data_IF_327467076994
#
_entry.id   IF_327467076994
#
_cell.length_a   1.000
_cell.length_b   1.000
_cell.length_c   1.000
_cell.angle_alpha   90.00
_cell.angle_beta   90.00
_cell.angle_gamma   90.00
#
_symmetry.space_group_name_H-M   'P 1'
#
loop_
_entity.id
_entity.type
_entity.pdbx_description
1 polymer ?
#
# COMPACT_ATOMS: atom_id res chain seq x y z
N UNK A 1 -23.29 31.79 -6.96
CA UNK A 1 -21.89 31.07 -7.86
C UNK A 1 -21.62 32.35 -8.42
N UNK A 2 -20.22 32.49 -8.83
CA UNK A 2 -19.69 33.56 -9.83
C UNK A 2 -20.02 33.33 -10.81
N UNK A 3 -20.14 34.74 -11.77
CA UNK A 3 -20.73 34.97 -12.97
C UNK A 3 -19.85 33.69 -13.82
N UNK A 4 -18.66 33.93 -13.74
CA UNK A 4 -17.69 32.70 -14.12
C UNK A 4 -17.74 31.48 -14.16
N UNK A 5 -18.59 30.99 -12.88
CA UNK A 5 -19.07 29.54 -12.82
C UNK A 5 -20.07 29.07 -13.24
N UNK A 6 -20.88 29.74 -13.22
CA UNK A 6 -21.83 29.83 -14.33
C UNK A 6 -21.35 29.61 -15.69
N UNK A 7 -21.09 30.57 -16.49
CA UNK A 7 -20.77 30.80 -17.62
C UNK A 7 -20.12 28.66 -18.04
N UNK A 8 -18.88 28.27 -17.63
CA UNK A 8 -18.30 27.67 -17.11
C UNK A 8 -19.47 26.11 -16.89
N UNK A 9 -20.06 26.23 -16.39
CA UNK A 9 -21.24 24.97 -16.18
C UNK A 9 -21.77 25.00 -17.33
N UNK A 10 -22.48 25.94 -17.97
CA UNK A 10 -23.87 25.89 -18.92
C UNK A 10 -22.68 25.50 -20.25
N UNK A 11 -22.17 26.00 -20.31
CA UNK A 11 -20.53 25.32 -21.34
C UNK A 11 -20.33 24.26 -21.62
N UNK A 12 -20.28 23.39 -20.33
CA UNK A 12 -19.59 22.22 -19.61
C UNK A 12 -20.33 21.31 -19.73
N UNK A 13 -21.37 21.31 -18.84
CA UNK A 13 -22.43 20.49 -18.61
C UNK A 13 -23.51 20.73 -19.25
N UNK A 14 -24.39 21.81 -19.71
CA UNK A 14 -25.26 21.74 -20.39
C UNK A 14 -25.07 21.69 -22.07
N UNK A 15 -23.40 22.02 -22.57
CA UNK A 15 -22.89 21.51 -23.31
C UNK A 15 -23.67 23.39 -24.54
N UNK A 16 -24.02 23.94 -23.53
CA UNK A 16 -24.53 25.60 -24.60
C UNK A 16 -22.99 25.93 -25.40
N UNK A 17 -23.73 26.89 -26.71
CA UNK A 17 -22.78 27.60 -27.45
C UNK A 17 -22.45 28.93 -26.01
N UNK A 18 -20.65 29.37 -26.51
CA UNK A 18 -20.54 29.99 -25.58
C UNK A 18 -21.63 31.32 -25.79
N UNK A 19 -22.00 31.95 -26.78
CA UNK A 19 -23.24 33.07 -26.78
C UNK A 19 -24.23 32.57 -25.88
N UNK A 20 -24.50 31.89 -25.83
CA UNK A 20 -25.81 31.63 -25.01
C UNK A 20 -25.60 31.19 -23.72
N UNK A 21 -24.43 30.41 -23.36
CA UNK A 21 -24.16 30.35 -22.10
C UNK A 21 -23.84 31.32 -20.95
N UNK A 22 -23.14 32.35 -22.06
CA UNK A 22 -22.96 33.72 -21.17
C UNK A 22 -23.97 34.61 -20.69
N UNK A 23 -25.15 34.67 -22.38
CA UNK A 23 -26.37 35.72 -22.27
C UNK A 23 -27.08 35.34 -21.00
N UNK A 24 -27.32 33.67 -20.91
CA UNK A 24 -28.29 33.56 -19.92
C UNK A 24 -27.44 33.76 -18.28
N UNK A 25 -26.22 33.58 -18.20
CA UNK A 25 -25.42 33.76 -16.99
C UNK A 25 -25.61 35.24 -16.60
N UNK A 26 -25.83 36.18 -17.77
CA UNK A 26 -26.26 37.37 -17.17
C UNK A 26 -27.40 37.52 -16.37
N UNK A 27 -28.28 36.81 -17.46
CA UNK A 27 -29.74 36.66 -16.88
C UNK A 27 -29.85 36.45 -15.95
N UNK A 28 -29.44 35.29 -15.28
CA UNK A 28 -29.36 34.40 -14.04
C UNK A 28 -28.50 35.29 -12.82
N UNK A 29 -27.80 36.33 -12.90
CA UNK A 29 -27.40 37.01 -11.75
C UNK A 29 -27.72 38.28 -12.03
N UNK A 30 -28.28 38.98 -12.62
CA UNK A 30 -29.43 39.66 -12.74
C UNK A 30 -30.53 39.58 -12.18
N UNK A 31 -31.33 38.18 -12.22
CA UNK A 31 -32.16 37.79 -11.20
C UNK A 31 -31.76 37.50 -9.98
N UNK A 32 -30.54 37.41 -9.92
CA UNK A 32 -30.05 36.77 -8.52
C UNK A 32 -29.30 38.15 -7.95
N UNK A 33 -29.83 39.09 -8.27
CA UNK A 33 -29.41 40.92 -7.74
C UNK A 33 -27.84 40.74 -7.63
N UNK A 34 -27.18 40.04 -8.31
CA UNK A 34 -25.89 40.31 -8.58
C UNK A 34 -25.54 40.99 -9.45
N UNK A 35 -24.54 42.67 -9.41
CA UNK A 35 -23.80 43.14 -10.22
C UNK A 35 -24.95 43.60 -11.54
N UNK A 36 -25.68 43.86 -11.04
CA UNK A 36 -27.21 44.71 -12.35
C UNK A 36 -27.19 45.37 -12.74
N UNK A 37 -26.53 46.26 -11.60
CA UNK A 37 -26.35 47.75 -12.48
C UNK A 37 -24.85 47.74 -13.48
N UNK A 38 -24.27 46.75 -13.19
CA UNK A 38 -23.01 46.61 -14.60
C UNK A 38 -23.42 45.63 -15.79
N UNK A 39 -24.32 44.96 -15.61
CA UNK A 39 -24.52 44.24 -16.34
C UNK A 39 -25.78 44.71 -17.13
N UNK A 40 -26.39 45.25 -16.68
CA UNK A 40 -27.52 46.28 -17.73
C UNK A 40 -26.72 47.25 -18.22
N UNK A 41 -25.49 48.13 -17.71
CA UNK A 41 -24.87 49.05 -18.73
C UNK A 41 -23.86 48.19 -19.72
N UNK A 42 -23.56 47.18 -19.65
CA UNK A 42 -22.35 46.81 -20.31
C UNK A 42 -22.08 45.43 -21.11
N UNK A 43 -23.67 45.01 -21.01
CA UNK A 43 -23.95 43.17 -21.61
C UNK A 43 -23.95 43.03 -22.67
N UNK A 44 -23.74 44.03 -23.76
CA UNK A 44 -22.94 43.28 -25.17
C UNK A 44 -21.57 43.74 -24.76
N UNK A 45 -20.98 44.30 -24.60
CA UNK A 45 -19.28 44.69 -23.98
C UNK A 45 -19.14 43.24 -23.24
N UNK A 46 -19.57 42.59 -22.46
CA UNK A 46 -19.27 41.88 -21.44
C UNK A 46 -19.37 40.24 -22.31
N UNK A 47 -20.47 40.13 -23.12
CA UNK A 47 -21.16 38.83 -24.26
C UNK A 47 -19.65 39.15 -25.05
N UNK A 48 -18.97 40.08 -25.42
CA UNK A 48 -18.21 40.16 -26.98
C UNK A 48 -16.94 39.90 -26.09
N UNK A 49 -16.22 40.46 -25.01
CA UNK A 49 -15.53 40.05 -24.53
C UNK A 49 -15.19 38.72 -24.20
N UNK A 50 -16.34 37.96 -23.65
CA UNK A 50 -16.43 36.33 -23.34
C UNK A 50 -16.65 35.60 -24.42
N UNK A 51 -16.49 35.90 -25.75
CA UNK A 51 -16.59 35.17 -27.42
C UNK A 51 -15.05 35.32 -27.66
N UNK A 52 -14.22 36.47 -27.60
CA UNK A 52 -13.21 36.59 -28.22
C UNK A 52 -12.10 36.26 -27.45
N UNK A 53 -11.87 35.75 -26.04
CA UNK A 53 -10.98 35.60 -24.90
C UNK A 53 -10.94 34.50 -24.98
N UNK A 54 -12.02 33.65 -25.23
CA UNK A 54 -12.70 32.00 -25.17
C UNK A 54 -11.86 31.44 -26.05
N UNK A 55 -10.68 30.63 -25.81
CA UNK A 55 -9.69 30.17 -26.59
C UNK A 55 -10.47 28.23 -25.86
N UNK A 56 -11.34 28.02 -26.99
CA UNK A 56 -11.75 26.49 -25.96
C UNK A 56 -11.00 25.44 -26.00
N UNK A 57 -9.64 25.43 -27.07
CA UNK A 57 -8.75 24.59 -26.90
C UNK A 57 -7.98 24.35 -25.77
N UNK A 58 -7.59 25.95 -25.28
CA UNK A 58 -6.80 26.03 -24.55
C UNK A 58 -7.43 25.45 -22.78
N UNK A 59 -8.82 25.72 -22.85
CA UNK A 59 -9.90 25.22 -21.56
C UNK A 59 -9.79 23.80 -21.56
N UNK A 60 -9.45 23.57 -22.96
CA UNK A 60 -9.82 21.82 -23.08
C UNK A 60 -8.96 20.97 -22.98
N UNK A 61 -7.64 21.94 -23.09
CA UNK A 61 -6.03 21.05 -22.78
C UNK A 61 -6.42 21.07 -21.11
N UNK A 62 -6.37 22.36 -20.44
CA UNK A 62 -6.05 22.61 -19.06
C UNK A 62 -6.89 21.64 -18.14
N UNK A 63 -8.25 21.06 -18.81
CA UNK A 63 -9.18 20.54 -18.19
C UNK A 63 -9.05 18.81 -17.82
N UNK A 64 -8.33 18.53 -19.23
CA UNK A 64 -7.43 17.42 -19.70
C UNK A 64 -5.90 17.07 -19.00
N UNK A 65 -5.64 17.78 -18.60
CA UNK A 65 -4.22 17.59 -17.81
C UNK A 65 -4.49 18.06 -16.28
N UNK A 66 -5.36 18.44 -15.98
CA UNK A 66 -5.91 18.56 -15.12
C UNK A 66 -6.53 16.92 -14.32
N UNK A 67 -7.50 16.19 -14.92
CA UNK A 67 -8.20 15.25 -15.21
C UNK A 67 -6.48 14.28 -15.18
N UNK A 68 -6.08 14.25 -15.83
CA UNK A 68 -4.90 13.21 -15.94
C UNK A 68 -4.16 13.17 -14.92
N UNK A 69 -3.87 14.26 -14.68
CA UNK A 69 -2.65 14.75 -13.13
C UNK A 69 -3.30 13.85 -11.82
N UNK A 70 -4.70 13.71 -11.71
CA UNK A 70 -5.49 13.54 -10.60
C UNK A 70 -5.64 12.01 -10.68
N UNK A 71 -6.08 11.37 -11.79
CA UNK A 71 -5.80 10.45 -12.00
C UNK A 71 -4.48 9.35 -11.56
N UNK A 72 -3.35 10.14 -12.15
CA UNK A 72 -2.09 9.49 -11.88
C UNK A 72 -1.62 9.46 -10.59
N UNK A 73 -2.07 10.83 -9.40
CA UNK A 73 -1.65 10.85 -8.29
C UNK A 73 -2.59 10.21 -7.98
N UNK A 74 -4.08 9.26 -8.00
CA UNK A 74 -4.73 8.20 -7.37
C UNK A 74 -4.09 7.27 -7.62
N UNK A 75 -3.78 6.81 -8.63
CA UNK A 75 -2.65 5.56 -9.22
C UNK A 75 -1.75 5.11 -8.27
N UNK A 76 -1.29 6.20 -7.81
CA UNK A 76 0.34 6.28 -7.38
C UNK A 76 -0.09 6.05 -5.92
N UNK A 77 -0.99 6.95 -5.03
CA UNK A 77 -1.20 6.89 -4.37
C UNK A 77 -1.80 4.98 -3.73
N UNK A 78 -2.92 4.45 -3.86
CA UNK A 78 -3.13 3.13 -4.27
C UNK A 78 -2.44 2.10 -4.67
N UNK A 79 -1.50 2.16 -5.51
CA UNK A 79 -0.44 1.22 -5.61
C UNK A 79 0.72 1.19 -4.46
N UNK A 80 1.18 2.49 -3.81
CA UNK A 80 2.19 2.45 -3.26
C UNK A 80 1.58 1.77 -2.00
N UNK A 81 0.68 1.80 -1.41
CA UNK A 81 -0.40 1.51 -0.53
C UNK A 81 -0.54 -0.13 -0.25
N UNK A 82 -1.05 -0.75 -0.82
CA UNK A 82 -0.76 -2.42 -1.42
C UNK A 82 0.08 -2.31 -1.38
N UNK A 83 1.09 -2.00 -2.47
CA UNK A 83 2.65 -2.76 -2.07
C UNK A 83 3.35 -2.87 -0.70
N UNK A 84 3.06 -1.64 0.07
CA UNK A 84 3.50 -1.63 1.73
C UNK A 84 3.04 -2.49 1.94
N UNK A 85 1.55 -2.66 2.28
CA UNK A 85 0.79 -3.88 2.77
C UNK A 85 1.08 -5.22 2.73
N UNK A 86 1.24 -5.53 1.33
CA UNK A 86 1.52 -6.91 0.64
C UNK A 86 2.44 -7.41 1.10
N UNK A 87 3.92 -6.30 0.84
CA UNK A 87 5.21 -6.28 1.40
C UNK A 87 5.47 -6.69 3.26
N UNK A 88 4.57 -6.07 3.85
CA UNK A 88 4.52 -5.99 5.08
C UNK A 88 3.85 -7.52 5.92
N UNK A 89 2.93 -8.06 4.84
CA UNK A 89 2.21 -9.25 5.07
C UNK A 89 3.35 -10.31 4.91
N UNK A 90 3.91 -10.81 4.04
CA UNK A 90 4.52 -11.65 3.56
C UNK A 90 5.53 -12.12 4.27
N UNK A 91 6.35 -10.12 4.84
CA UNK A 91 7.83 -10.40 5.51
C UNK A 91 7.70 -10.99 7.50
N UNK A 92 6.64 -10.63 7.72
CA UNK A 92 5.51 -11.06 9.31
C UNK A 92 5.68 -12.13 9.07
N UNK A 93 5.16 -13.00 8.36
CA UNK A 93 4.51 -13.98 8.04
C UNK A 93 5.31 -15.13 8.13
N UNK A 94 7.04 -14.96 7.00
CA UNK A 94 8.04 -15.63 6.84
C UNK A 94 8.85 -15.56 8.27
N UNK A 95 9.05 -14.30 8.75
CA UNK A 95 10.06 -14.44 9.99
C UNK A 95 9.10 -14.88 11.31
N UNK A 96 8.11 -15.03 10.89
CA UNK A 96 7.63 -15.61 12.72
C UNK A 96 7.03 -17.03 12.53
N UNK A 97 7.42 -17.41 11.33
CA UNK A 97 7.54 -19.14 11.13
C UNK A 97 8.49 -19.66 11.49
N UNK A 98 9.67 -18.37 10.52
CA UNK A 98 11.20 -19.54 10.89
C UNK A 98 11.80 -18.62 12.35
N UNK A 99 11.18 -17.86 12.70
CA UNK A 99 11.52 -17.77 14.50
C UNK A 99 10.97 -18.95 15.46
N UNK A 100 9.71 -18.93 14.84
CA UNK A 100 8.75 -20.50 15.83
C UNK A 100 9.14 -21.83 15.58
N UNK A 101 9.60 -22.39 14.22
CA UNK A 101 10.65 -23.28 14.17
C UNK A 101 12.00 -23.49 14.71
N UNK A 102 12.68 -22.35 14.42
CA UNK A 102 13.97 -22.01 15.10
C UNK A 102 14.16 -22.62 16.46
N UNK A 103 12.93 -21.84 17.26
CA UNK A 103 12.40 -22.08 18.69
C UNK A 103 12.77 -23.07 19.15
N UNK A 104 11.42 -24.20 18.16
CA UNK A 104 10.73 -25.44 18.62
C UNK A 104 12.35 -26.30 18.21
N UNK A 105 13.43 -26.06 17.79
CA UNK A 105 14.39 -26.78 17.52
C UNK A 105 15.11 -27.22 18.19
N UNK A 106 15.47 -25.54 18.68
CA UNK A 106 16.25 -25.28 19.87
C UNK A 106 16.12 -25.78 21.12
N UNK A 107 14.96 -26.25 21.75
CA UNK A 107 14.61 -26.78 23.11
C UNK A 107 14.74 -28.13 22.76
N UNK A 108 14.19 -28.91 21.54
CA UNK A 108 14.62 -30.38 21.49
C UNK A 108 15.90 -30.55 21.70
N UNK A 109 17.28 -30.13 21.25
CA UNK A 109 18.02 -29.73 20.98
C UNK A 109 19.17 -29.55 22.57
N UNK A 110 18.36 -28.61 23.29
CA UNK A 110 18.80 -28.52 24.51
C UNK A 110 18.82 -29.61 25.89
N UNK A 111 17.81 -30.09 25.27
CA UNK A 111 16.96 -31.68 26.17
C UNK A 111 17.79 -32.39 26.27
N UNK A 112 17.96 -32.84 24.50
CA UNK A 112 19.08 -33.75 24.58
C UNK A 112 20.40 -33.39 25.27
N UNK A 113 20.85 -31.76 24.77
CA UNK A 113 22.40 -31.95 25.29
C UNK A 113 22.13 -32.25 27.03
N UNK A 114 21.27 -31.91 27.41
CA UNK A 114 21.57 -31.68 28.98
C UNK A 114 20.99 -33.12 29.42
N UNK A 115 20.39 -34.45 28.40
CA UNK A 115 20.33 -35.83 28.56
C UNK A 115 22.00 -36.68 28.33
N UNK A 116 22.34 -36.24 27.56
CA UNK A 116 23.71 -36.77 26.90
C UNK A 116 24.71 -36.03 28.18
N UNK A 117 24.62 -34.98 28.83
CA UNK A 117 25.84 -34.64 30.05
C UNK A 117 25.64 -35.59 31.13
N UNK A 118 24.68 -36.27 31.38
CA UNK A 118 23.97 -36.88 31.88
C UNK A 118 24.23 -38.58 32.18
N UNK A 119 24.60 -38.48 30.61
CA UNK A 119 25.78 -40.20 30.29
C UNK A 119 24.17 -40.98 29.90
N UNK A 120 22.98 -40.39 29.59
CA UNK A 120 21.63 -41.23 29.79
C UNK A 120 22.15 -41.92 27.97
N UNK A 121 21.74 -43.02 27.77
CA UNK A 121 21.37 -43.71 26.38
C UNK A 121 20.69 -42.92 25.32
N UNK A 122 20.69 -43.62 24.20
CA UNK A 122 19.81 -42.79 23.35
C UNK A 122 17.96 -43.80 23.29
N UNK A 123 18.29 -44.93 24.07
CA UNK A 123 17.29 -45.62 24.02
C UNK A 123 16.28 -44.92 25.74
N UNK A 124 16.85 -44.13 26.36
CA UNK A 124 16.16 -43.55 27.53
C UNK A 124 15.81 -42.38 27.23
N UNK A 125 16.58 -41.82 26.46
CA UNK A 125 16.73 -39.96 25.60
C UNK A 125 15.01 -40.32 24.99
N UNK A 126 14.82 -40.74 23.96
CA UNK A 126 13.57 -41.24 23.21
C UNK A 126 12.57 -41.63 24.20
N UNK A 127 12.70 -42.90 24.80
CA UNK A 127 11.55 -42.80 26.13
C UNK A 127 11.42 -41.99 26.70
N UNK A 128 12.11 -41.00 27.18
CA UNK A 128 11.46 -39.61 27.93
C UNK A 128 11.27 -38.66 27.28
N UNK A 129 11.56 -38.21 25.92
CA UNK A 129 11.41 -37.45 25.23
C UNK A 129 9.94 -37.93 24.23
N UNK A 130 9.74 -38.88 25.07
CA UNK A 130 8.19 -39.32 23.40
C UNK A 130 8.08 -39.29 21.91
N UNK A 131 9.57 -39.28 21.42
CA UNK A 131 9.80 -39.05 20.09
C UNK A 131 10.55 -40.50 19.54
N UNK A 132 10.55 -40.82 18.32
CA UNK A 132 11.12 -42.05 18.12
C UNK A 132 12.42 -42.02 17.94
N UNK A 133 13.38 -43.01 18.05
CA UNK A 133 14.71 -43.38 18.23
C UNK A 133 15.10 -43.02 16.42
N UNK A 134 14.46 -42.79 15.62
CA UNK A 134 15.25 -42.58 14.58
C UNK A 134 15.26 -41.55 14.10
N UNK A 135 14.46 -40.28 14.54
CA UNK A 135 14.46 -38.98 15.07
C UNK A 135 15.36 -38.51 15.71
N UNK A 136 15.85 -38.96 17.24
CA UNK A 136 16.76 -38.57 18.02
C UNK A 136 17.87 -38.66 17.45
N UNK A 137 18.54 -39.98 16.88
CA UNK A 137 19.68 -40.11 16.68
C UNK A 137 20.42 -39.34 15.73
N UNK A 138 19.74 -38.67 14.89
CA UNK A 138 20.83 -37.67 14.29
C UNK A 138 21.36 -36.09 15.26
N UNK A 139 20.13 -36.12 15.75
CA UNK A 139 20.55 -34.62 17.05
C UNK A 139 21.52 -35.64 18.43
N UNK A 140 21.41 -36.41 18.40
CA UNK A 140 22.17 -37.37 19.56
C UNK A 140 23.79 -37.58 19.21
N UNK A 141 23.56 -38.23 18.10
CA UNK A 141 25.10 -37.92 17.51
C UNK A 141 26.21 -36.31 17.09
N UNK A 142 25.27 -35.40 16.92
CA UNK A 142 25.59 -34.10 16.29
C UNK A 142 25.87 -33.48 18.00
N UNK A 143 25.14 -33.88 18.83
CA UNK A 143 25.46 -33.80 20.48
C UNK A 143 26.60 -34.38 20.52
N UNK A 144 26.87 -35.84 20.76
CA UNK A 144 27.87 -35.95 21.31
C UNK A 144 29.09 -36.13 20.65
N UNK A 145 29.36 -35.79 19.33
CA UNK A 145 30.33 -35.06 18.48
C UNK A 145 30.96 -33.12 18.73
N UNK A 146 30.21 -33.17 19.69
CA UNK A 146 30.11 -32.09 19.69
C UNK A 146 30.41 -31.82 21.46
N UNK A 147 30.63 -32.71 22.06
CA UNK A 147 31.52 -32.89 23.62
C UNK A 147 33.28 -32.31 23.52
N UNK A 148 33.34 -31.79 24.28
CA UNK A 148 32.70 -31.24 25.72
C UNK A 148 31.77 -29.88 25.64
N UNK A 149 32.16 -29.16 24.92
CA UNK A 149 31.53 -27.88 24.27
C UNK A 149 30.59 -27.81 24.71
N UNK A 150 29.82 -28.45 23.75
CA UNK A 150 28.41 -28.82 23.39
C UNK A 150 27.57 -27.14 22.79
N UNK A 151 28.32 -26.68 21.88
CA UNK A 151 28.15 -25.46 21.20
C UNK A 151 26.55 -26.17 20.30
N UNK A 152 25.70 -25.04 20.83
CA UNK A 152 24.50 -25.44 19.85
C UNK A 152 24.15 -24.52 18.42
N UNK A 153 25.59 -24.07 18.35
CA UNK A 153 25.26 -23.36 16.89
C UNK A 153 26.21 -24.23 16.15
N UNK A 154 27.08 -25.13 16.42
CA UNK A 154 27.71 -26.34 15.92
C UNK A 154 27.05 -27.67 15.44
N UNK A 155 26.11 -27.74 16.61
CA UNK A 155 25.28 -29.06 16.59
C UNK A 155 24.12 -28.85 15.31
N UNK A 156 23.37 -27.29 15.18
CA UNK A 156 22.44 -26.61 14.91
C UNK A 156 23.51 -26.85 13.02
N UNK A 157 24.26 -26.48 12.89
CA UNK A 157 25.05 -25.88 11.54
C UNK A 157 24.94 -27.15 11.16
N UNK A 158 25.50 -28.58 11.79
CA UNK A 158 25.75 -30.14 11.29
C UNK A 158 24.32 -30.43 10.77
N UNK A 159 23.25 -30.47 11.83
CA UNK A 159 21.93 -30.97 11.43
C UNK A 159 21.30 -30.24 10.45
N UNK A 160 21.38 -28.94 9.84
CA UNK A 160 21.27 -28.38 8.76
C UNK A 160 22.05 -28.35 7.73
N UNK A 161 22.99 -29.39 7.56
CA UNK A 161 24.01 -30.10 6.27
C UNK A 161 23.91 -31.45 6.28
N UNK A 162 22.95 -32.35 6.67
CA UNK A 162 22.74 -33.88 7.16
C UNK A 162 21.43 -34.00 6.41
#
# INVERSE_FOLDING_TARGET
>A
MTFVNKVRFKMGVEGDDVRIAVTEAIDECIDEDILVDFFEQHREEVVEVSIYDYDEEDVRRTLFEEAKEMAKEELKETVIEELKREAKEELTQEVFAEGEQSGEQLKIVNQIIKKVKKSKTLETIASELEEEEADIKPIYEAVVSSAPDYDINVIKDRLDNM
#
